data_IF_335409047881
#
_entry.id   IF_335409047881
#
_cell.length_a   1.000
_cell.length_b   1.000
_cell.length_c   1.000
_cell.angle_alpha   90.00
_cell.angle_beta   90.00
_cell.angle_gamma   90.00
#
_symmetry.space_group_name_H-M   'P 1'
#
loop_
_entity.id
_entity.type
_entity.pdbx_description
1 polymer ?
#
# COMPACT_ATOMS: atom_id res chain seq x y z
N UNK A 1 14.98 25.79 -10.97
CA UNK A 1 15.50 24.40 -11.41
C UNK A 1 14.88 23.07 -12.17
N UNK A 2 15.62 22.84 -13.19
CA UNK A 2 15.64 21.63 -13.73
C UNK A 2 15.51 20.45 -13.34
N UNK A 3 14.07 19.61 -13.52
CA UNK A 3 13.15 18.57 -12.74
C UNK A 3 14.15 17.30 -13.69
N UNK A 4 14.64 16.91 -12.71
CA UNK A 4 15.56 15.64 -13.45
C UNK A 4 15.04 14.12 -13.22
N UNK A 5 14.33 13.52 -13.91
CA UNK A 5 13.56 12.38 -14.72
C UNK A 5 14.24 11.27 -15.04
N UNK A 6 14.46 9.89 -14.43
CA UNK A 6 15.70 9.31 -14.93
C UNK A 6 16.84 9.51 -15.11
N UNK A 7 17.64 10.23 -14.09
CA UNK A 7 18.54 10.58 -14.33
C UNK A 7 19.28 12.10 -15.50
N UNK A 8 18.44 12.64 -15.92
CA UNK A 8 18.79 13.53 -17.23
C UNK A 8 17.45 14.18 -17.13
N UNK A 9 17.56 15.73 -17.73
CA UNK A 9 16.87 16.61 -18.26
C UNK A 9 15.45 16.48 -18.55
N UNK A 10 14.41 16.65 -18.15
CA UNK A 10 13.02 16.70 -18.29
C UNK A 10 12.75 16.62 -20.08
N UNK A 11 12.80 15.70 -21.24
CA UNK A 11 12.53 16.02 -22.51
C UNK A 11 10.85 15.81 -22.25
N UNK A 12 9.99 16.70 -23.35
CA UNK A 12 9.09 16.52 -24.26
C UNK A 12 8.66 15.71 -24.94
N UNK A 13 7.74 14.33 -24.67
CA UNK A 13 7.91 13.26 -25.41
C UNK A 13 8.52 11.79 -25.54
N UNK A 14 9.58 11.75 -24.35
CA UNK A 14 10.60 10.96 -24.41
C UNK A 14 9.32 9.81 -23.41
N UNK A 15 9.43 8.94 -24.40
CA UNK A 15 8.90 7.63 -23.80
C UNK A 15 9.08 7.17 -22.27
N UNK A 16 10.39 7.02 -22.41
CA UNK A 16 11.01 6.45 -20.80
C UNK A 16 10.52 7.59 -20.10
N UNK A 17 10.91 8.64 -19.92
CA UNK A 17 10.49 9.81 -19.08
C UNK A 17 8.87 9.83 -18.73
N UNK A 18 7.94 10.02 -20.06
CA UNK A 18 6.70 9.62 -19.75
C UNK A 18 6.31 8.67 -18.72
N UNK A 19 6.77 7.27 -18.88
CA UNK A 19 6.16 6.29 -18.58
C UNK A 19 6.58 6.22 -16.71
N UNK A 20 7.80 7.15 -16.15
CA UNK A 20 8.14 6.96 -15.33
C UNK A 20 7.43 8.17 -14.05
N UNK A 21 6.96 9.06 -15.00
CA UNK A 21 6.28 10.23 -14.37
C UNK A 21 4.30 9.23 -14.53
N UNK A 22 4.16 8.72 -14.83
CA UNK A 22 3.02 8.00 -15.17
C UNK A 22 3.02 6.82 -13.95
N UNK A 23 4.66 6.30 -13.62
CA UNK A 23 4.63 5.58 -12.17
C UNK A 23 4.56 6.08 -10.81
N UNK A 24 4.96 7.10 -11.11
CA UNK A 24 4.95 8.32 -9.76
C UNK A 24 3.24 8.80 -9.69
N UNK A 25 2.93 9.28 -10.46
CA UNK A 25 1.33 9.44 -10.45
C UNK A 25 0.40 8.67 -10.07
N UNK A 26 0.70 6.99 -10.52
CA UNK A 26 0.01 5.99 -10.26
C UNK A 26 0.11 5.72 -8.61
N UNK A 27 1.01 6.12 -8.33
CA UNK A 27 1.69 5.67 -6.81
C UNK A 27 1.23 6.40 -5.93
N UNK A 28 0.68 8.10 -6.18
CA UNK A 28 0.62 8.77 -5.53
C UNK A 28 -0.83 8.72 -5.51
N UNK A 29 -1.48 8.43 -6.46
CA UNK A 29 -3.39 8.33 -7.23
C UNK A 29 -3.62 6.95 -5.46
N UNK A 30 -2.79 5.96 -5.43
CA UNK A 30 -2.72 4.90 -4.81
C UNK A 30 -2.58 5.26 -3.42
N UNK A 31 -1.76 6.01 -2.93
CA UNK A 31 -1.59 6.69 -1.65
C UNK A 31 -2.54 7.69 -0.93
N UNK A 32 -3.08 8.39 -1.93
CA UNK A 32 -4.47 9.11 -1.78
C UNK A 32 -5.66 8.37 -1.68
N UNK A 33 -6.12 6.95 -2.90
CA UNK A 33 -7.03 6.49 -2.12
C UNK A 33 -7.08 6.04 -0.69
N UNK A 34 -5.40 5.08 -0.54
CA UNK A 34 -5.37 4.18 0.68
C UNK A 34 -5.62 5.65 2.06
N UNK A 35 -5.56 6.58 2.03
CA UNK A 35 -5.22 7.85 2.84
C UNK A 35 -6.83 8.72 3.00
N UNK A 36 -7.85 8.42 1.56
CA UNK A 36 -8.61 8.72 2.23
C UNK A 36 -9.90 7.27 2.71
N UNK A 37 -9.70 6.31 2.12
CA UNK A 37 -10.25 5.11 2.69
C UNK A 37 -10.23 5.33 4.08
N UNK A 38 -8.77 5.57 4.87
CA UNK A 38 -8.99 5.44 6.04
C UNK A 38 -8.84 6.80 6.84
N UNK A 39 -9.25 7.99 6.01
CA UNK A 39 -9.80 8.75 7.13
C UNK A 39 -11.41 8.73 7.08
N UNK A 40 -12.04 7.68 5.95
CA UNK A 40 -13.62 8.00 6.13
C UNK A 40 -13.68 6.40 7.01
N UNK A 41 -12.96 5.49 7.31
CA UNK A 41 -13.05 4.60 8.12
C UNK A 41 -13.17 5.14 9.91
N UNK A 42 -11.54 5.64 9.98
CA UNK A 42 -11.62 6.76 11.32
C UNK A 42 -13.23 7.50 11.79
N UNK A 43 -13.72 8.32 10.62
CA UNK A 43 -15.39 9.17 10.80
C UNK A 43 -16.18 7.77 11.44
N UNK A 44 -16.37 6.66 11.11
CA UNK A 44 -17.20 5.68 10.88
C UNK A 44 -16.85 4.84 12.57
N UNK A 45 -15.66 5.26 12.68
CA UNK A 45 -15.39 4.78 14.44
C UNK A 45 -15.69 6.03 15.44
N UNK A 46 -15.53 6.54 15.08
CA UNK A 46 -16.18 8.01 15.65
C UNK A 46 -17.83 8.12 15.57
N UNK A 47 -18.27 7.75 14.94
CA UNK A 47 -19.69 8.29 14.54
C UNK A 47 -20.47 6.98 15.95
N UNK A 48 -19.66 5.85 15.59
CA UNK A 48 -19.77 4.73 16.11
C UNK A 48 -19.96 4.47 17.67
N UNK A 49 -18.96 4.93 17.96
CA UNK A 49 -18.45 5.46 19.38
C UNK A 49 -19.04 6.28 20.20
N UNK A 50 -19.56 7.51 19.09
CA UNK A 50 -20.86 8.63 20.03
C UNK A 50 -21.80 7.79 19.98
N UNK A 51 -22.63 7.11 19.21
CA UNK A 51 -23.85 6.58 19.19
C UNK A 51 -24.17 5.14 20.41
N UNK A 52 -23.01 4.11 20.26
CA UNK A 52 -22.73 3.19 20.86
C UNK A 52 -21.86 3.23 22.14
N UNK A 53 -20.51 4.37 22.52
CA UNK A 53 -19.94 3.77 23.18
C UNK A 53 -18.79 3.08 22.54
N UNK A 54 -17.67 2.96 23.44
CA UNK A 54 -16.21 1.98 23.06
C UNK A 54 -16.87 0.92 23.65
N UNK A 55 -16.72 -0.61 22.71
CA UNK A 55 -17.14 -1.50 23.30
C UNK A 55 -16.10 -2.63 23.00
N UNK A 56 -16.45 -3.96 23.32
CA UNK A 56 -15.59 -4.71 23.41
C UNK A 56 -15.26 -5.90 21.73
N UNK A 57 -16.73 -5.48 21.21
CA UNK A 57 -16.75 -5.88 19.47
C UNK A 57 -15.46 -4.86 18.77
N UNK A 58 -16.09 -3.66 18.70
CA UNK A 58 -15.59 -2.49 18.13
C UNK A 58 -14.05 -2.97 17.96
N UNK A 59 -13.10 -3.06 19.68
CA UNK A 59 -11.64 -3.34 19.75
C UNK A 59 -11.76 -4.86 19.26
N UNK A 60 -12.05 -5.36 19.11
CA UNK A 60 -12.01 -7.09 18.21
C UNK A 60 -11.67 -6.36 17.02
N UNK A 61 -12.68 -5.87 16.44
CA UNK A 61 -12.65 -5.89 14.86
C UNK A 61 -11.44 -4.50 14.18
N UNK A 62 -11.43 -3.88 15.44
CA UNK A 62 -10.21 -2.88 14.93
C UNK A 62 -8.94 -3.58 15.02
N UNK A 63 -8.73 -4.54 16.12
CA UNK A 63 -7.14 -5.38 16.04
C UNK A 63 -7.37 -6.26 14.84
N UNK A 64 -8.31 -7.12 14.56
CA UNK A 64 -8.41 -7.64 13.20
C UNK A 64 -7.88 -6.58 12.06
N UNK A 65 -8.80 -5.90 11.61
CA UNK A 65 -8.30 -4.66 10.59
C UNK A 65 -7.24 -4.58 10.73
N UNK A 66 -6.80 -4.08 11.94
CA UNK A 66 -5.18 -3.13 12.06
C UNK A 66 -3.77 -4.93 11.44
N UNK A 67 -4.33 -6.16 11.86
CA UNK A 67 -3.10 -7.11 11.22
C UNK A 67 -3.60 -7.33 9.93
N UNK A 68 -4.56 -7.02 9.39
CA UNK A 68 -5.04 -7.42 7.82
C UNK A 68 -4.48 -6.36 7.07
N UNK A 69 -4.41 -5.12 7.66
CA UNK A 69 -3.56 -3.67 7.05
C UNK A 69 -1.92 -4.37 6.76
N UNK A 70 -1.49 -4.46 8.14
CA UNK A 70 0.25 -4.91 8.14
C UNK A 70 0.43 -6.60 7.20
N UNK A 71 -0.39 -6.97 7.42
CA UNK A 71 0.12 -8.11 6.38
C UNK A 71 -0.22 -7.67 4.64
N UNK A 72 -1.20 -6.36 4.55
CA UNK A 72 -1.12 -6.49 3.01
C UNK A 72 0.06 -5.02 2.84
N UNK A 73 0.27 -4.82 3.71
CA UNK A 73 1.40 -4.04 3.81
C UNK A 73 2.88 -4.62 3.63
N UNK A 74 2.99 -5.69 4.08
CA UNK A 74 4.05 -6.69 4.23
C UNK A 74 4.84 -5.71 5.00
N UNK A 75 4.27 -5.43 6.51
CA UNK A 75 5.14 -5.59 7.86
C UNK A 75 5.16 -6.64 8.42
N UNK A 76 4.06 -7.92 8.41
CA UNK A 76 3.91 -9.30 9.39
C UNK A 76 4.29 -9.95 7.90
N UNK A 77 5.99 -10.73 8.00
CA UNK A 77 6.63 -11.56 7.14
C UNK A 77 5.50 -12.95 7.74
N UNK A 78 4.60 -13.21 6.77
CA UNK A 78 4.06 -14.72 8.21
C UNK A 78 5.46 -15.70 7.46
N UNK A 79 6.01 -16.52 7.92
CA UNK A 79 7.33 -17.52 8.28
C UNK A 79 7.06 -18.67 7.26
N UNK A 80 6.49 -18.35 6.11
CA UNK A 80 5.73 -19.38 5.32
C UNK A 80 4.92 -19.71 3.91
N UNK A 81 4.57 -18.38 3.37
CA UNK A 81 3.64 -18.16 2.28
C UNK A 81 4.54 -17.98 0.89
N UNK A 82 4.88 -19.43 0.44
CA UNK A 82 5.55 -19.82 -1.27
C UNK A 82 4.04 -18.83 -1.71
N UNK A 83 4.26 -18.00 -3.17
CA UNK A 83 3.97 -18.12 -4.05
C UNK A 83 4.70 -17.45 -5.40
N UNK A 84 4.52 -18.24 -6.26
CA UNK A 84 4.62 -17.94 -7.66
C UNK A 84 3.47 -17.82 -8.51
N UNK A 85 4.09 -16.95 -9.40
CA UNK A 85 3.54 -16.06 -10.71
C UNK A 85 2.51 -17.52 -11.47
N UNK A 86 1.65 -16.77 -12.27
CA UNK A 86 0.96 -17.70 -13.65
C UNK A 86 0.13 -16.48 -13.88
N UNK A 87 -0.54 -16.74 -14.66
CA UNK A 87 -0.94 -15.52 -16.08
C UNK A 87 -2.47 -14.62 -14.80
N UNK A 88 -1.95 -13.31 -15.16
CA UNK A 88 -2.60 -11.85 -15.25
C UNK A 88 -2.75 -10.77 -14.23
N UNK A 89 -2.98 -11.76 -12.65
CA UNK A 89 -2.96 -10.68 -11.73
C UNK A 89 -2.34 -11.13 -10.34
N UNK A 90 -0.85 -10.36 -9.65
CA UNK A 90 -0.99 -10.26 -8.31
C UNK A 90 0.09 -11.40 -8.03
N UNK A 91 1.34 -12.25 -7.31
CA UNK A 91 1.84 -13.02 -6.66
C UNK A 91 2.78 -12.17 -5.79
N UNK A 92 2.37 -11.63 -4.50
CA UNK A 92 3.69 -10.85 -3.24
C UNK A 92 4.72 -12.32 -3.22
N UNK A 93 5.67 -12.11 -4.00
CA UNK A 93 6.83 -13.07 -3.84
C UNK A 93 7.81 -12.80 -2.69
N UNK A 94 7.66 -13.77 -1.68
CA UNK A 94 8.46 -13.48 -0.33
C UNK A 94 9.24 -14.63 -0.43
N UNK A 95 10.57 -14.49 -0.25
CA UNK A 95 11.99 -15.21 -0.38
C UNK A 95 13.01 -14.22 0.37
N UNK A 96 13.57 -14.56 1.56
CA UNK A 96 14.49 -14.01 2.30
C UNK A 96 15.87 -14.41 1.70
N UNK A 97 16.53 -13.74 1.05
CA UNK A 97 17.79 -13.74 0.46
C UNK A 97 18.66 -14.08 1.53
N UNK A 98 18.39 -15.09 1.61
CA UNK A 98 19.76 -15.64 2.84
C UNK A 98 20.69 -16.05 1.68
N UNK A 99 21.79 -15.41 1.20
CA UNK A 99 22.48 -16.05 0.67
C UNK A 99 24.16 -15.47 -0.12
N UNK A 100 25.11 -14.81 1.22
CA UNK A 100 26.25 -14.67 0.67
C UNK A 100 26.63 -13.85 -0.65
N UNK A 101 27.03 -12.79 -0.30
CA UNK A 101 28.47 -12.04 -0.19
C UNK A 101 29.13 -11.75 1.05
#
# INVERSE_FOLDING_TARGET
MTTNICGRPYVLFDPEQTAAIKRAERKEDAIDRIVNGLNEALKGIEDYVEGVGADGELHLALNTALCDLEYWAGVIYDNGALYSQDDDYSMIEWKGDRGLI
#
